data_IF_014012059138
#
_entry.id   IF_014012059138
#
_cell.length_a   1.000
_cell.length_b   1.000
_cell.length_c   1.000
_cell.angle_alpha   90.00
_cell.angle_beta   90.00
_cell.angle_gamma   90.00
#
_symmetry.space_group_name_H-M   'P 1'
#
loop_
_entity.id
_entity.type
_entity.pdbx_description
1 polymer ?
#
# COMPACT_ATOMS: atom_id res chain seq x y z
N UNK A 1 -8.86 23.97 12.49
CA UNK A 1 -9.80 22.84 11.07
C UNK A 1 -8.82 21.43 10.72
N UNK A 2 -9.23 20.58 10.90
CA UNK A 2 -8.37 19.28 11.11
C UNK A 2 -8.74 19.07 8.98
N UNK A 3 -7.91 19.31 8.46
CA UNK A 3 -7.89 19.71 6.60
C UNK A 3 -7.66 17.59 6.58
N UNK A 4 -8.79 16.99 6.74
CA UNK A 4 -8.94 15.67 6.01
C UNK A 4 -7.33 15.39 4.48
N UNK A 5 -7.29 14.94 4.98
CA UNK A 5 -6.40 15.45 3.52
C UNK A 5 -7.01 13.92 2.63
N UNK A 6 -7.53 14.32 1.20
CA UNK A 6 -8.59 13.75 0.39
C UNK A 6 -7.24 12.52 -0.26
N UNK A 7 -8.12 11.47 -0.12
CA UNK A 7 -7.15 9.95 -0.80
C UNK A 7 -7.39 10.29 -2.26
N UNK A 8 -6.34 10.12 -2.94
CA UNK A 8 -6.41 10.26 -4.37
C UNK A 8 -5.88 8.87 -5.04
N UNK A 9 -5.78 8.49 -6.31
CA UNK A 9 -5.07 7.49 -7.02
C UNK A 9 -3.69 8.23 -7.21
N UNK A 10 -2.50 7.94 -7.43
CA UNK A 10 -1.43 7.99 -6.87
C UNK A 10 -0.80 8.36 -5.23
N UNK A 11 -1.60 8.84 -4.63
CA UNK A 11 -1.14 8.99 -3.06
C UNK A 11 -0.36 7.72 -2.30
N UNK A 12 0.30 8.32 -1.44
CA UNK A 12 1.56 7.37 -1.04
C UNK A 12 0.59 7.60 0.62
N UNK A 13 0.66 6.19 1.22
CA UNK A 13 -0.47 5.96 2.35
C UNK A 13 0.60 4.28 2.88
N UNK A 14 0.00 4.54 4.38
CA UNK A 14 0.69 3.79 5.01
C UNK A 14 -0.89 2.93 5.44
N UNK A 15 -0.95 1.55 5.97
CA UNK A 15 -2.44 0.74 6.65
C UNK A 15 -1.37 0.59 8.21
N UNK A 16 -2.83 0.52 8.71
CA UNK A 16 -2.02 0.36 10.32
C UNK A 16 -3.21 -1.02 10.70
N UNK A 17 -2.51 -2.00 11.53
CA UNK A 17 -3.56 -3.07 11.82
C UNK A 17 -4.09 -2.81 13.56
N UNK A 18 -5.58 -2.12 13.15
CA UNK A 18 -5.45 -1.48 14.86
C UNK A 18 -5.72 -2.20 15.83
N UNK A 19 -6.09 -3.39 15.38
CA UNK A 19 -5.57 -4.49 16.77
C UNK A 19 -4.54 -4.25 17.74
N UNK A 20 -3.21 -4.16 16.54
CA UNK A 20 -1.93 -4.56 17.06
C UNK A 20 -1.04 -3.47 16.95
N UNK A 21 -0.94 -2.14 16.70
CA UNK A 21 -0.49 -0.83 15.92
C UNK A 21 0.40 -1.09 15.04
N UNK A 22 0.14 -2.04 14.19
CA UNK A 22 1.44 -2.63 13.47
C UNK A 22 1.12 -2.16 12.14
N UNK A 23 2.39 -1.72 10.92
CA UNK A 23 1.91 -1.26 9.97
C UNK A 23 2.11 -2.82 8.99
N UNK A 24 1.60 -2.15 7.79
CA UNK A 24 1.16 -3.16 6.83
C UNK A 24 2.59 -3.55 5.87
N UNK A 25 3.02 -4.32 5.33
CA UNK A 25 4.97 -4.04 5.42
C UNK A 25 5.20 -4.93 4.33
N UNK A 26 6.08 -4.79 3.25
CA UNK A 26 6.70 -6.04 2.55
C UNK A 26 8.24 -6.51 3.21
N UNK A 27 8.08 -7.20 4.30
CA UNK A 27 9.45 -7.69 5.33
C UNK A 27 10.17 -8.83 4.31
N UNK A 28 11.58 -9.31 3.85
CA UNK A 28 12.53 -9.99 3.10
C UNK A 28 12.40 -11.39 3.80
N UNK A 29 11.14 -11.89 4.17
CA UNK A 29 10.82 -12.85 4.10
C UNK A 29 10.37 -12.97 2.44
N UNK A 30 11.26 -13.72 1.66
CA UNK A 30 10.70 -14.61 0.50
C UNK A 30 10.86 -15.86 0.74
N UNK A 31 9.03 -16.21 0.08
CA UNK A 31 8.72 -17.56 0.00
C UNK A 31 8.64 -17.79 -1.60
N UNK A 32 9.27 -19.10 -1.71
CA UNK A 32 9.43 -20.08 -3.13
C UNK A 32 7.87 -20.21 -3.36
N UNK A 33 7.83 -20.03 -5.04
CA UNK A 33 5.77 -19.75 -5.33
C UNK A 33 6.27 -20.72 -6.47
N UNK A 34 7.66 -21.10 -7.03
CA UNK A 34 7.93 -21.95 -8.02
C UNK A 34 9.62 -21.45 -8.43
N UNK A 35 9.81 -22.28 -9.43
CA UNK A 35 11.55 -21.72 -9.60
C UNK A 35 11.89 -20.62 -10.25
N UNK A 36 10.69 -19.74 -10.85
CA UNK A 36 11.61 -18.95 -11.21
C UNK A 36 10.66 -16.78 -10.60
N UNK A 37 10.05 -17.16 -9.52
CA UNK A 37 9.26 -16.17 -8.63
C UNK A 37 9.30 -15.89 -7.26
N UNK A 38 10.24 -15.65 -6.79
CA UNK A 38 10.75 -14.91 -5.54
C UNK A 38 9.34 -14.08 -5.04
N UNK A 39 8.60 -14.24 -4.50
CA UNK A 39 7.19 -13.19 -3.80
C UNK A 39 7.59 -12.57 -2.68
N UNK A 40 7.52 -11.84 -2.33
CA UNK A 40 7.81 -11.51 -0.58
C UNK A 40 6.49 -11.46 -0.10
N UNK A 41 6.74 -11.50 1.17
CA UNK A 41 5.61 -12.07 2.01
C UNK A 41 4.94 -10.29 2.71
N UNK A 42 3.94 -10.57 2.70
CA UNK A 42 2.86 -9.06 3.01
C UNK A 42 3.04 -9.35 4.59
N UNK A 43 3.00 -8.51 5.30
CA UNK A 43 2.68 -9.04 6.87
C UNK A 43 2.48 -7.86 7.51
N UNK A 44 1.56 -7.17 8.30
CA UNK A 44 1.81 -6.56 9.71
C UNK A 44 2.80 -6.63 10.66
N UNK A 45 3.92 -6.40 10.36
CA UNK A 45 5.61 -6.40 11.47
C UNK A 45 5.68 -5.41 12.37
N UNK A 46 5.58 -4.16 12.08
CA UNK A 46 6.42 -3.42 13.14
C UNK A 46 5.43 -2.34 14.17
N UNK A 47 5.85 -1.91 14.90
CA UNK A 47 5.05 -0.54 15.15
C UNK A 47 5.63 0.93 15.32
N UNK A 48 6.90 0.46 14.55
CA UNK A 48 8.06 1.94 13.63
C UNK A 48 7.46 1.66 12.28
N UNK A 49 7.03 2.99 11.99
CA UNK A 49 6.94 2.97 10.38
C UNK A 49 7.95 3.19 9.55
N UNK A 50 8.26 2.36 8.93
CA UNK A 50 9.64 2.07 7.88
C UNK A 50 8.95 2.67 6.36
N UNK A 51 9.46 3.55 5.83
CA UNK A 51 9.61 4.64 4.95
C UNK A 51 9.61 3.39 3.53
N UNK A 52 10.28 2.40 3.45
CA UNK A 52 10.73 1.69 2.47
C UNK A 52 10.10 0.64 2.02
N UNK A 53 9.57 -0.14 2.95
CA UNK A 53 8.22 -1.18 3.33
C UNK A 53 6.77 -1.33 3.60
N UNK A 54 6.74 -0.32 4.21
CA UNK A 54 5.33 0.40 5.03
C UNK A 54 4.89 1.09 4.22
N UNK A 55 5.04 1.79 3.21
CA UNK A 55 4.54 3.11 2.51
C UNK A 55 4.17 2.08 0.66
N UNK A 56 2.43 2.34 0.63
CA UNK A 56 2.03 2.22 -0.60
C UNK A 56 1.61 3.38 -1.59
N UNK A 57 1.58 2.85 -2.72
CA UNK A 57 0.80 3.50 -3.75
C UNK A 57 -0.76 2.88 -3.93
N UNK A 58 -1.54 3.84 -3.75
CA UNK A 58 -2.34 3.51 -4.27
C UNK A 58 -2.94 3.86 -5.28
N UNK A 59 -3.45 2.87 -7.07
CA UNK A 59 -3.75 2.45 -7.87
C UNK A 59 -4.82 2.17 -8.66
N UNK A 60 -5.46 2.48 -9.55
CA UNK A 60 -6.66 2.63 -10.25
C UNK A 60 -6.11 0.56 -10.82
N UNK A 61 -7.16 -0.31 -10.68
CA UNK A 61 -7.11 -1.43 -10.87
C UNK A 61 -7.48 -1.75 -12.24
N UNK A 62 -8.36 -0.62 -12.89
CA UNK A 62 -9.43 -0.76 -14.38
C UNK A 62 -8.14 0.08 -15.45
N UNK A 63 -7.13 0.19 -15.33
CA UNK A 63 -6.34 0.21 -16.36
C UNK A 63 -6.84 1.83 -17.07
N UNK A 64 -7.45 2.31 -16.39
CA UNK A 64 -7.78 4.03 -16.84
C UNK A 64 -6.86 4.62 -15.87
N UNK A 65 -6.28 5.66 -16.86
CA UNK A 65 -4.91 6.34 -16.57
C UNK A 65 -5.06 7.16 -15.04
N UNK A 66 -3.41 7.06 -14.58
CA UNK A 66 -3.39 8.00 -13.36
C UNK A 66 -4.57 9.33 -13.21
N UNK A 67 -5.49 9.49 -12.91
CA UNK A 67 -6.22 10.79 -12.54
C UNK A 67 -5.27 11.22 -11.31
N UNK A 68 -4.54 11.64 -10.87
CA UNK A 68 -3.85 11.84 -9.80
C UNK A 68 -4.87 13.02 -8.84
N UNK A 69 -6.09 13.86 -9.45
CA UNK A 69 -6.32 14.42 -9.10
C UNK A 69 -7.72 14.59 -8.77
N UNK A 70 -8.41 12.98 -8.63
CA UNK A 70 -9.86 12.94 -8.52
C UNK A 70 -9.87 12.24 -7.38
N UNK A 71 -10.82 12.27 -6.34
CA UNK A 71 -10.67 11.59 -4.91
C UNK A 71 -11.39 9.83 -5.23
N UNK A 72 -10.42 8.90 -4.62
CA UNK A 72 -10.82 7.70 -4.74
C UNK A 72 -12.93 7.35 -4.17
N UNK A 73 -13.40 7.42 -4.96
CA UNK A 73 -14.99 6.92 -4.65
C UNK A 73 -14.82 5.66 -3.45
N UNK A 74 -16.14 6.26 -2.44
CA UNK A 74 -16.39 5.34 -1.54
C UNK A 74 -16.75 3.90 -2.15
N UNK A 75 -16.43 3.04 -1.72
CA UNK A 75 -16.72 1.19 -2.15
C UNK A 75 -15.85 1.08 -3.12
N UNK A 76 -15.14 1.64 -3.52
CA UNK A 76 -14.40 1.50 -5.20
C UNK A 76 -13.29 0.19 -4.82
N UNK A 77 -13.02 -0.32 -5.92
CA UNK A 77 -11.83 -1.36 -5.85
C UNK A 77 -10.63 -0.40 -6.24
N UNK A 78 -9.53 -0.50 -5.69
CA UNK A 78 -8.25 0.03 -5.61
C UNK A 78 -7.09 -0.90 -5.32
N UNK A 79 -6.04 -0.73 -5.86
CA UNK A 79 -4.88 -1.50 -5.52
C UNK A 79 -3.82 -1.26 -5.24
N UNK A 80 -2.92 -1.61 -4.00
CA UNK A 80 -1.86 -1.52 -3.91
C UNK A 80 -0.43 -2.00 -4.40
N UNK A 81 0.29 -1.03 -5.13
CA UNK A 81 1.43 -0.90 -5.33
C UNK A 81 2.61 -0.70 -4.73
N UNK A 82 3.57 -1.49 -4.44
CA UNK A 82 4.90 -1.10 -3.56
C UNK A 82 5.71 -0.22 -3.69
N UNK A 83 5.88 1.08 -3.10
CA UNK A 83 6.65 2.24 -3.43
C UNK A 83 8.17 1.79 -4.09
N UNK A 84 8.50 2.04 -5.63
CA UNK A 84 9.68 1.70 -5.66
C UNK A 84 10.46 3.61 -5.60
N UNK A 85 11.83 3.47 -5.87
CA UNK A 85 12.50 4.31 -5.69
C UNK A 85 12.72 4.85 -7.40
#
# INVERSE_FOLDING_TARGET
MNLRKLIVYGSKITLIHLSTGKYLSIKGVKYDFGSNNQQYMVICSDLEIDSENDVWILVETNGKGKNEVDPVPLNNIGGLHKKRD
#
